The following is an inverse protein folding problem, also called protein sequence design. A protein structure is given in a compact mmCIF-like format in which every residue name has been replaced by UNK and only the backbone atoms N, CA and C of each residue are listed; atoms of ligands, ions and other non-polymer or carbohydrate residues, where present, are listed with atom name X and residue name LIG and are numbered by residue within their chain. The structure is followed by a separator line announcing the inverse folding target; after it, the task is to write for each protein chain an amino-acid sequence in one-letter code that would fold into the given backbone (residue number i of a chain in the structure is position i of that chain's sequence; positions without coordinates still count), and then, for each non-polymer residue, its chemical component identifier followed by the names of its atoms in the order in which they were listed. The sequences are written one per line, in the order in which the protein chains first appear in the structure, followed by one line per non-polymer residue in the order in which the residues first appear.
data_IF_651666449562
#
_entry.id   IF_651666449562
#
_cell.length_a   1.000
_cell.length_b   1.000
_cell.length_c   1.000
_cell.angle_alpha   90.00
_cell.angle_beta   90.00
_cell.angle_gamma   90.00
#
_symmetry.space_group_name_H-M   'P 1'
#
loop_
_entity.id
_entity.type
_entity.pdbx_description
1 polymer ?
#
# COMPACT_ATOMS: atom_id res chain seq x y z
N UNK A 1 34.53 -22.72 -3.54
CA UNK A 1 33.11 -22.00 -3.60
C UNK A 1 33.30 -20.95 -3.01
N UNK A 2 33.68 -19.89 -3.21
CA UNK A 2 33.59 -18.48 -2.41
C UNK A 2 32.54 -18.02 -1.48
N UNK A 3 32.39 -18.13 -0.34
CA UNK A 3 31.32 -17.98 0.73
C UNK A 3 30.63 -16.79 0.64
N UNK A 4 31.37 -15.66 0.18
CA UNK A 4 30.36 -14.75 -0.32
C UNK A 4 29.37 -14.98 -1.15
N UNK A 5 29.35 -15.85 -2.20
CA UNK A 5 28.53 -16.30 -3.32
C UNK A 5 27.35 -17.45 -2.51
N UNK A 6 27.72 -17.87 -1.33
CA UNK A 6 26.81 -18.72 -0.93
C UNK A 6 25.83 -17.69 -0.36
N UNK A 7 26.13 -16.59 0.40
CA UNK A 7 25.45 -15.93 1.43
C UNK A 7 25.02 -14.61 0.26
N UNK A 8 25.21 -14.22 -0.84
CA UNK A 8 24.54 -13.57 -1.74
C UNK A 8 23.32 -14.57 -2.52
N UNK A 9 23.47 -15.75 -2.99
CA UNK A 9 23.12 -16.99 -3.60
C UNK A 9 21.72 -17.30 -2.57
N UNK A 10 21.60 -16.85 -1.36
CA UNK A 10 20.70 -16.86 -0.46
C UNK A 10 19.70 -16.25 -0.26
N UNK A 11 20.12 -14.95 -0.66
CA UNK A 11 19.23 -13.33 -0.80
C UNK A 11 18.97 -13.54 -1.80
N UNK A 12 19.74 -13.86 -3.05
CA UNK A 12 18.68 -13.53 -4.46
C UNK A 12 17.96 -14.85 -4.81
N UNK A 13 18.08 -16.11 -3.94
CA UNK A 13 16.86 -17.10 -3.96
C UNK A 13 15.58 -16.71 -3.23
N UNK A 14 16.14 -15.79 -1.91
CA UNK A 14 14.43 -14.94 -0.88
C UNK A 14 14.12 -14.28 -2.37
N UNK A 15 15.09 -13.26 -3.02
CA UNK A 15 14.14 -12.49 -4.17
C UNK A 15 13.63 -13.32 -5.13
N UNK A 16 14.18 -13.81 -5.60
CA UNK A 16 13.87 -15.13 -6.87
C UNK A 16 12.44 -15.89 -6.68
N UNK A 17 11.81 -15.84 -5.56
CA UNK A 17 11.00 -16.79 -4.52
C UNK A 17 9.59 -15.95 -5.13
N UNK A 18 9.63 -14.70 -5.44
CA UNK A 18 8.74 -13.46 -6.32
C UNK A 18 8.52 -13.72 -7.41
N UNK A 19 9.17 -14.79 -8.27
CA UNK A 19 8.28 -14.84 -10.06
C UNK A 19 7.66 -16.39 -9.97
N UNK A 20 6.73 -16.67 -10.82
CA UNK A 20 6.14 -17.74 -11.14
C UNK A 20 7.36 -18.43 -11.71
N UNK A 21 7.01 -19.73 -10.75
CA UNK A 21 8.18 -21.28 -11.85
C UNK A 21 8.67 -21.06 -12.90
N UNK A 22 9.92 -20.68 -12.94
CA UNK A 22 10.18 -21.34 -13.87
C UNK A 22 12.10 -21.27 -13.71
N UNK A 23 12.85 -22.64 -13.19
CA UNK A 23 13.93 -22.81 -12.83
C UNK A 23 15.11 -22.08 -14.09
N UNK A 24 15.71 -20.87 -13.22
CA UNK A 24 16.91 -20.68 -14.16
C UNK A 24 18.21 -21.19 -13.35
N UNK A 25 19.43 -21.85 -13.55
CA UNK A 25 20.50 -22.13 -13.56
C UNK A 25 21.18 -20.52 -13.24
N UNK A 26 21.85 -21.06 -11.93
CA UNK A 26 22.98 -19.78 -11.87
C UNK A 26 24.26 -20.53 -12.07
N UNK A 27 24.71 -20.05 -12.88
CA UNK A 27 26.50 -20.13 -13.03
C UNK A 27 27.35 -18.99 -12.50
N UNK A 28 28.21 -19.54 -11.95
CA UNK A 28 29.23 -18.33 -11.34
C UNK A 28 30.51 -18.93 -11.90
N UNK A 29 31.55 -17.45 -12.75
CA UNK A 29 32.29 -18.14 -13.87
C UNK A 29 33.43 -17.58 -12.76
N UNK A 30 34.19 -18.32 -11.82
CA UNK A 30 35.06 -17.78 -11.14
C UNK A 30 36.61 -17.30 -11.69
N UNK A 31 36.72 -16.48 -11.50
CA UNK A 31 38.13 -16.27 -12.01
C UNK A 31 39.08 -15.68 -10.35
N UNK A 32 40.23 -16.34 -10.15
CA UNK A 32 41.09 -15.98 -8.42
C UNK A 32 41.52 -14.69 -8.49
N UNK A 33 42.08 -14.64 -7.65
CA UNK A 33 43.13 -13.74 -6.98
C UNK A 33 42.95 -11.63 -7.13
N UNK A 34 42.82 -11.44 -5.76
CA UNK A 34 44.15 -10.67 -4.97
C UNK A 34 43.17 -9.30 -4.46
N UNK A 35 43.14 -8.82 -3.01
CA UNK A 35 43.66 -7.81 -2.50
C UNK A 35 42.41 -6.78 -2.15
N UNK A 36 42.26 -6.81 -1.34
CA UNK A 36 41.85 -5.56 -0.79
C UNK A 36 40.94 -4.25 -1.43
N UNK A 37 40.17 -4.52 -1.96
CA UNK A 37 38.97 -3.30 -2.93
C UNK A 37 37.49 -3.61 -2.94
N UNK A 38 36.83 -2.64 -2.44
CA UNK A 38 35.47 -2.74 -3.06
C UNK A 38 35.30 -3.89 -4.33
N UNK A 39 35.31 -5.13 -4.13
CA UNK A 39 34.68 -6.21 -5.39
C UNK A 39 33.54 -5.70 -5.24
N UNK A 40 32.89 -4.72 -6.50
CA UNK A 40 31.79 -4.98 -7.47
C UNK A 40 31.76 -6.36 -8.16
N UNK A 41 30.64 -7.24 -7.37
CA UNK A 41 30.63 -8.61 -8.31
C UNK A 41 29.50 -8.70 -9.29
N UNK A 42 29.70 -8.13 -10.50
CA UNK A 42 28.73 -8.42 -11.43
C UNK A 42 27.69 -10.10 -11.63
N UNK A 43 26.86 -10.26 -10.95
CA UNK A 43 26.10 -11.37 -11.04
C UNK A 43 25.02 -10.90 -12.38
N UNK A 44 25.08 -12.26 -13.30
CA UNK A 44 24.70 -12.12 -14.32
C UNK A 44 22.94 -13.04 -13.92
N UNK A 45 22.02 -12.06 -14.09
CA UNK A 45 20.76 -12.67 -14.01
C UNK A 45 20.02 -12.71 -15.06
N UNK A 46 20.25 -13.50 -16.28
CA UNK A 46 19.65 -13.44 -17.60
C UNK A 46 20.55 -12.27 -18.40
N UNK A 47 20.42 -11.56 -19.34
CA UNK A 47 20.56 -10.66 -20.20
C UNK A 47 21.23 -9.02 -19.82
N UNK A 48 20.94 -8.96 -18.20
CA UNK A 48 21.45 -8.00 -17.50
C UNK A 48 22.02 -7.69 -16.71
N UNK A 49 23.34 -7.28 -16.51
CA UNK A 49 24.45 -6.82 -15.43
C UNK A 49 23.53 -6.05 -14.28
N UNK A 50 23.33 -6.44 -13.63
CA UNK A 50 22.95 -5.39 -12.23
C UNK A 50 24.65 -5.07 -11.09
N UNK A 51 25.07 -4.18 -11.28
CA UNK A 51 26.10 -3.41 -10.68
C UNK A 51 25.05 -3.04 -8.96
N UNK A 52 25.79 -4.13 -8.05
CA UNK A 52 25.60 -4.77 -6.45
C UNK A 52 26.41 -3.75 -5.95
N UNK A 53 26.30 -2.14 -5.62
CA UNK A 53 27.52 -2.04 -4.58
C UNK A 53 26.21 -1.88 -3.25
N UNK A 54 26.43 -2.72 -2.08
CA UNK A 54 25.55 -3.25 -1.06
C UNK A 54 26.58 -2.56 0.13
N UNK A 55 26.25 -1.18 0.99
CA UNK A 55 27.19 -1.40 2.01
C UNK A 55 26.97 -2.43 2.90
N UNK A 56 28.29 -3.03 3.32
CA UNK A 56 27.97 -4.02 4.39
C UNK A 56 27.49 -4.02 5.40
N UNK A 57 26.61 -5.00 5.93
CA UNK A 57 25.73 -4.93 6.94
C UNK A 57 26.52 -4.99 8.08
N UNK A 58 26.69 -4.52 9.72
CA UNK A 58 27.23 -4.69 10.05
C UNK A 58 26.66 -6.05 11.11
N UNK A 59 27.54 -6.41 12.18
CA UNK A 59 27.42 -7.35 13.00
C UNK A 59 26.27 -7.52 13.77
N UNK A 60 26.28 -6.11 14.36
CA UNK A 60 25.11 -5.31 15.60
C UNK A 60 23.83 -5.14 14.77
N UNK A 61 23.96 -4.72 13.17
CA UNK A 61 22.04 -4.80 12.43
C UNK A 61 22.04 -6.40 12.01
N UNK A 62 23.54 -7.08 12.01
CA UNK A 62 22.74 -8.52 11.46
C UNK A 62 22.42 -9.52 12.60
N UNK A 63 22.62 -9.40 14.15
CA UNK A 63 22.03 -9.83 15.39
C UNK A 63 20.52 -9.30 15.32
N UNK A 64 20.48 -7.72 15.75
CA UNK A 64 19.56 -7.57 15.70
C UNK A 64 18.11 -7.60 14.44
N UNK A 65 18.56 -8.21 12.95
CA UNK A 65 17.36 -8.45 12.23
C UNK A 65 17.31 -9.52 13.38
N UNK A 66 18.01 -10.57 13.40
CA UNK A 66 18.07 -12.19 14.32
C UNK A 66 17.26 -12.40 14.73
N UNK A 67 17.34 -11.18 16.37
CA UNK A 67 16.37 -11.17 17.72
C UNK A 67 15.20 -10.47 16.57
N UNK A 68 14.92 -9.18 15.96
CA UNK A 68 14.04 -8.59 15.20
C UNK A 68 12.71 -10.27 15.01
N UNK A 69 13.39 -11.00 14.06
CA UNK A 69 12.62 -11.62 13.33
C UNK A 69 12.24 -13.02 14.71
N UNK A 70 12.77 -12.97 15.04
CA UNK A 70 12.39 -14.25 16.26
C UNK A 70 11.59 -13.66 17.21
N UNK A 71 12.16 -12.58 18.14
CA UNK A 71 10.51 -11.63 18.35
C UNK A 71 9.03 -11.32 17.92
N UNK A 72 8.91 -11.27 16.60
CA UNK A 72 7.96 -11.16 15.90
C UNK A 72 7.31 -12.81 15.89
N UNK A 73 8.33 -13.55 15.61
CA UNK A 73 7.76 -15.15 15.25
C UNK A 73 7.52 -16.41 16.30
N UNK A 74 8.05 -15.78 17.63
CA UNK A 74 8.31 -17.19 18.26
C UNK A 74 7.43 -17.65 18.89
N UNK A 75 6.05 -16.46 19.12
CA UNK A 75 5.01 -17.10 19.61
C UNK A 75 3.94 -18.15 18.68
N UNK A 76 4.09 -17.77 17.43
CA UNK A 76 3.65 -18.20 15.99
C UNK A 76 4.53 -19.78 16.04
N UNK A 77 5.65 -19.74 16.16
CA UNK A 77 6.45 -21.13 16.37
C UNK A 77 6.08 -22.38 17.42
N UNK A 78 5.81 -21.41 18.59
CA UNK A 78 5.41 -22.43 20.00
C UNK A 78 3.95 -22.90 19.22
N UNK A 79 3.07 -21.86 19.08
CA UNK A 79 1.62 -22.39 18.89
C UNK A 79 1.62 -23.47 17.72
N UNK A 80 2.45 -23.57 16.57
CA UNK A 80 2.62 -24.42 15.38
C UNK A 80 3.15 -25.45 16.21
N UNK A 81 4.27 -25.77 17.40
CA UNK A 81 4.46 -26.69 17.64
C UNK A 81 3.74 -27.21 18.82
N UNK A 82 2.39 -26.79 19.57
CA UNK A 82 1.96 -26.98 20.39
C UNK A 82 1.03 -28.23 19.33
N UNK A 83 0.44 -27.30 18.05
CA UNK A 83 -0.52 -27.91 16.94
C UNK A 83 0.15 -29.41 16.60
N UNK A 84 1.31 -29.54 17.11
CA UNK A 84 2.28 -30.95 16.42
C UNK A 84 2.65 -30.91 15.06
N UNK A 85 3.06 -29.85 14.63
CA UNK A 85 3.95 -29.53 13.32
C UNK A 85 5.13 -29.76 13.82
N UNK A 86 5.67 -30.54 13.46
CA UNK A 86 7.16 -31.35 13.55
C UNK A 86 8.34 -30.24 13.06
N UNK A 87 8.12 -29.79 11.58
CA UNK A 87 8.65 -28.81 10.87
C UNK A 87 9.16 -27.35 11.45
N UNK A 88 8.03 -27.00 12.48
CA UNK A 88 8.28 -25.56 12.96
C UNK A 88 9.23 -25.96 13.98
N UNK A 89 9.07 -26.81 14.70
CA UNK A 89 10.31 -27.45 15.81
C UNK A 89 11.59 -27.38 14.92
N UNK A 90 11.87 -28.00 14.36
CA UNK A 90 13.27 -28.09 13.27
C UNK A 90 13.76 -26.86 13.05
N UNK A 91 12.48 -26.32 12.46
CA UNK A 91 13.44 -25.04 11.81
C UNK A 91 13.50 -23.83 13.07
N UNK A 92 12.29 -23.59 13.94
CA UNK A 92 13.33 -22.73 15.47
C UNK A 92 13.99 -23.25 15.83
N UNK A 93 14.26 -24.97 15.99
CA UNK A 93 15.56 -25.08 16.46
C UNK A 93 17.11 -24.60 15.75
N UNK A 94 16.93 -24.76 14.55
CA UNK A 94 17.98 -24.69 13.62
C UNK A 94 18.52 -23.01 13.52
N UNK A 95 17.19 -22.09 13.80
CA UNK A 95 17.01 -20.75 13.77
C UNK A 95 17.94 -20.22 14.67
N UNK A 96 17.76 -21.41 16.02
CA UNK A 96 18.34 -20.97 17.28
C UNK A 96 19.98 -21.16 17.46
N UNK A 97 19.94 -22.24 16.77
CA UNK A 97 21.70 -22.91 16.82
C UNK A 97 22.39 -21.90 15.84
N UNK A 98 21.71 -21.48 14.74
CA UNK A 98 22.31 -20.07 13.93
C UNK A 98 22.65 -19.02 14.99
N UNK A 99 21.95 -18.83 15.68
CA UNK A 99 21.73 -17.58 16.41
C UNK A 99 22.99 -17.95 17.76
N UNK A 100 23.21 -18.85 18.16
CA UNK A 100 23.82 -18.90 19.20
C UNK A 100 25.27 -19.20 18.58
N UNK A 101 25.68 -19.82 17.39
CA UNK A 101 26.88 -19.65 16.79
C UNK A 101 26.90 -18.00 16.43
N UNK A 102 26.60 -17.46 15.87
CA UNK A 102 26.62 -16.07 16.03
C UNK A 102 26.82 -15.39 17.14
N UNK A 103 26.27 -15.87 18.07
CA UNK A 103 27.02 -15.24 19.34
C UNK A 103 28.31 -15.53 19.76
N UNK A 104 28.86 -16.54 19.53
CA UNK A 104 29.82 -17.42 19.67
C UNK A 104 30.93 -16.71 18.55
N UNK A 105 31.19 -16.33 17.81
CA UNK A 105 32.04 -16.00 16.62
C UNK A 105 32.04 -15.02 16.11
N UNK A 106 31.60 -14.03 17.45
CA UNK A 106 31.19 -11.95 16.58
C UNK A 106 32.29 -11.46 17.03
N UNK A 107 33.43 -12.14 18.15
CA UNK A 107 34.00 -11.40 18.58
C UNK A 107 35.67 -12.06 17.63
N UNK A 108 35.44 -13.00 17.18
CA UNK A 108 36.55 -13.95 16.59
C UNK A 108 36.59 -14.29 15.22
N UNK A 109 35.22 -14.14 14.54
CA UNK A 109 35.06 -14.59 13.46
C UNK A 109 33.57 -13.21 12.65
N UNK A 110 33.89 -12.07 12.61
CA UNK A 110 32.50 -11.31 12.68
C UNK A 110 31.84 -11.43 10.94
N UNK A 111 32.72 -12.21 10.10
CA UNK A 111 32.21 -12.28 8.90
C UNK A 111 31.31 -13.62 8.79
N UNK A 112 32.19 -14.91 9.66
CA UNK A 112 31.02 -15.62 9.65
C UNK A 112 29.74 -15.90 10.61
N UNK A 113 29.71 -14.57 12.01
CA UNK A 113 28.91 -14.18 12.42
C UNK A 113 28.01 -13.46 11.89
N UNK A 114 28.06 -12.78 11.01
CA UNK A 114 27.09 -11.99 10.55
C UNK A 114 26.12 -13.15 9.50
N UNK A 115 26.77 -13.66 8.89
CA UNK A 115 26.37 -14.63 7.87
C UNK A 115 25.38 -15.69 8.67
N UNK A 116 25.56 -16.31 9.60
CA UNK A 116 25.23 -16.94 10.85
C UNK A 116 23.98 -16.16 11.64
N UNK A 117 23.55 -14.88 11.96
CA UNK A 117 22.80 -14.17 12.21
C UNK A 117 21.76 -13.69 11.11
N UNK A 118 22.05 -13.73 9.96
CA UNK A 118 21.37 -13.77 8.68
C UNK A 118 20.51 -14.97 8.12
N UNK A 119 20.84 -16.07 8.22
CA UNK A 119 20.44 -17.07 8.33
C UNK A 119 19.59 -17.79 9.14
N UNK A 120 19.82 -17.24 10.87
CA UNK A 120 18.87 -17.31 11.70
C UNK A 120 17.87 -16.56 11.25
N UNK A 121 17.63 -15.17 10.96
CA UNK A 121 17.02 -14.22 10.71
C UNK A 121 15.75 -15.21 9.66
N UNK A 122 16.25 -15.12 8.47
CA UNK A 122 15.39 -16.24 7.70
C UNK A 122 15.09 -17.50 8.06
N UNK A 123 15.50 -18.42 8.96
CA UNK A 123 14.72 -19.72 9.29
C UNK A 123 13.67 -19.12 10.45
N UNK A 124 13.84 -17.71 11.04
CA UNK A 124 12.37 -17.22 11.93
C UNK A 124 11.63 -16.61 10.88
N UNK A 125 11.99 -16.20 10.06
CA UNK A 125 11.11 -15.85 9.09
C UNK A 125 9.83 -16.52 8.30
N UNK A 126 10.19 -17.83 8.46
CA UNK A 126 9.70 -18.99 7.80
C UNK A 126 8.45 -18.99 8.71
N UNK A 127 8.39 -18.70 9.58
CA UNK A 127 7.19 -19.04 10.39
C UNK A 127 5.60 -19.15 10.24
N UNK A 128 4.99 -18.02 9.27
CA UNK A 128 4.19 -18.19 8.58
C UNK A 128 3.59 -18.95 7.78
N UNK A 129 4.70 -19.84 6.85
CA UNK A 129 4.42 -21.04 6.14
C UNK A 129 3.51 -22.25 7.23
N UNK A 130 4.07 -22.68 7.82
CA UNK A 130 3.84 -23.34 8.86
C UNK A 130 2.33 -23.38 9.91
N UNK A 131 1.97 -22.48 9.99
CA UNK A 131 0.59 -22.16 10.21
C UNK A 131 -0.59 -23.31 9.00
N UNK A 132 -0.13 -23.37 7.66
CA UNK A 132 -0.86 -24.20 6.88
C UNK A 132 -0.97 -25.33 7.28
N UNK A 133 0.35 -26.29 7.70
CA UNK A 133 -0.46 -27.58 8.09
C UNK A 133 -1.19 -27.44 9.54
N UNK A 134 -0.74 -26.33 10.31
CA UNK A 134 -1.95 -26.45 11.18
C UNK A 134 -2.98 -26.24 11.12
N UNK A 135 -3.76 -25.99 10.27
CA UNK A 135 -5.23 -25.86 9.27
C UNK A 135 -5.46 -27.22 9.08
N UNK A 136 -4.99 -27.86 8.82
CA UNK A 136 -4.98 -29.71 8.07
C UNK A 136 -5.49 -30.12 9.24
N UNK A 137 -4.32 -30.06 10.04
CA UNK A 137 -4.90 -30.76 11.23
C UNK A 137 -5.95 -30.61 12.00
N UNK A 138 -6.09 -29.11 11.97
CA UNK A 138 -7.11 -28.80 12.66
C UNK A 138 -8.73 -29.50 12.38
N UNK A 139 -8.62 -29.08 10.89
CA UNK A 139 -9.80 -29.65 10.31
C UNK A 139 -9.79 -31.20 10.13
N UNK A 140 -8.76 -32.38 10.23
CA UNK A 140 -8.59 -33.37 10.15
C UNK A 140 -9.35 -34.31 11.67
N UNK A 141 -8.55 -33.47 12.46
CA UNK A 141 -9.22 -34.07 13.99
C UNK A 141 -10.36 -33.42 14.68
N UNK A 142 -11.37 -32.80 13.68
CA UNK A 142 -12.44 -31.97 14.20
C UNK A 142 -13.63 -32.33 13.08
N UNK A 143 -12.77 -33.52 11.81
CA UNK A 143 -13.86 -34.33 11.34
C UNK A 143 -15.14 -34.97 12.21
N UNK A 144 -16.63 -35.13 11.75
CA UNK A 144 -17.29 -36.08 12.20
C UNK A 144 -16.99 -37.59 11.67
N UNK A 145 -18.29 -38.33 12.07
CA UNK A 145 -18.48 -39.62 11.49
C UNK A 145 -17.82 -39.70 9.60
N UNK A 146 -17.58 -40.57 9.29
CA UNK A 146 -16.93 -40.78 7.76
C UNK A 146 -16.11 -39.96 7.32
N UNK A 147 -15.67 -38.73 8.04
CA UNK A 147 -14.99 -37.76 7.72
C UNK A 147 -15.66 -36.48 6.75
N UNK A 148 -16.96 -36.71 7.51
CA UNK A 148 -17.96 -35.36 7.25
C UNK A 148 -17.32 -34.23 8.00
N UNK A 149 -17.55 -33.33 7.00
CA UNK A 149 -17.57 -31.27 7.95
C UNK A 149 -18.85 -31.19 8.20
N UNK A 150 -18.83 -30.67 9.75
CA UNK A 150 -20.08 -30.29 10.93
C UNK A 150 -19.71 -29.39 10.98
N UNK A 151 -20.62 -28.96 11.77
CA UNK A 151 -20.06 -27.43 12.72
C UNK A 151 -19.57 -27.68 13.70
N UNK A 152 -18.95 -28.99 14.13
CA UNK A 152 -17.76 -28.91 15.40
C UNK A 152 -16.47 -28.52 14.71
N UNK A 153 -16.39 -28.49 13.06
CA UNK A 153 -15.09 -28.84 12.28
C UNK A 153 -15.03 -27.31 12.22
N UNK A 154 -16.56 -26.73 11.26
CA UNK A 154 -16.49 -25.17 11.53
C UNK A 154 -15.24 -24.17 12.62
N UNK A 155 -16.22 -24.26 14.00
CA UNK A 155 -16.03 -24.02 15.19
C UNK A 155 -14.98 -24.27 15.36
N UNK A 156 -13.97 -25.50 14.91
CA UNK A 156 -12.57 -25.27 15.30
C UNK A 156 -11.78 -24.97 14.58
N UNK A 157 -12.18 -24.58 12.83
CA UNK A 157 -11.11 -23.82 12.18
C UNK A 157 -11.42 -22.01 12.81
N UNK A 158 -12.82 -21.83 13.26
CA UNK A 158 -12.84 -19.81 13.83
C UNK A 158 -12.13 -20.35 14.97
N UNK A 159 -12.16 -21.03 15.98
CA UNK A 159 -11.06 -20.97 17.09
C UNK A 159 -9.84 -20.93 16.81
N UNK A 160 -9.48 -21.91 15.86
CA UNK A 160 -7.45 -21.81 15.31
C UNK A 160 -7.50 -20.32 14.74
N UNK A 161 -8.60 -20.15 14.30
CA UNK A 161 -8.29 -18.49 13.62
C UNK A 161 -8.11 -17.05 14.10
N UNK A 162 -9.25 -17.68 15.36
CA UNK A 162 -9.14 -16.71 16.69
C UNK A 162 -7.86 -16.30 17.13
N UNK A 163 -7.57 -17.60 17.12
CA UNK A 163 -5.82 -18.15 18.21
C UNK A 163 -4.80 -17.30 17.31
N UNK A 164 -4.88 -17.52 16.08
CA UNK A 164 -3.40 -17.15 15.44
C UNK A 164 -3.87 -15.22 15.09
N UNK A 165 -4.92 -14.93 14.91
CA UNK A 165 -5.39 -13.70 14.93
C UNK A 165 -4.99 -13.36 16.21
N UNK A 166 -4.85 -13.28 17.50
CA UNK A 166 -3.97 -12.96 18.57
C UNK A 166 -2.66 -13.11 18.86
N UNK A 167 -2.36 -13.92 18.05
CA UNK A 167 -0.90 -14.05 18.20
C UNK A 167 0.22 -13.38 17.10
N UNK A 168 -0.86 -13.09 15.74
CA UNK A 168 -0.47 -11.80 14.74
C UNK A 168 -0.72 -10.47 15.65
N UNK A 169 -1.85 -10.23 16.40
CA UNK A 169 -1.98 -8.76 16.74
C UNK A 169 -0.76 -8.51 17.73
N UNK A 170 -0.43 -9.45 18.47
CA UNK A 170 0.65 -9.23 19.58
C UNK A 170 2.11 -8.91 18.64
N UNK A 171 2.40 -9.76 17.38
CA UNK A 171 3.59 -9.86 16.49
C UNK A 171 3.31 -7.96 15.95
N UNK A 172 2.46 -7.75 15.28
CA UNK A 172 1.65 -6.37 15.02
C UNK A 172 1.93 -5.15 16.04
N UNK A 173 1.84 -5.03 17.20
CA UNK A 173 1.75 -4.51 18.07
C UNK A 173 3.51 -4.46 18.54
N UNK A 174 4.03 -5.50 18.56
CA UNK A 174 6.00 -5.41 18.66
C UNK A 174 6.42 -4.74 17.29
N UNK A 175 5.72 -5.13 16.29
CA UNK A 175 6.50 -4.19 14.95
C UNK A 175 6.33 -2.84 15.00
N UNK A 176 4.70 -2.01 15.53
CA UNK A 176 4.89 -0.78 15.49
C UNK A 176 5.53 0.16 16.73
N UNK A 177 5.63 -0.60 18.04
CA UNK A 177 6.74 -0.75 18.62
C UNK A 177 8.36 -0.36 18.31
N UNK A 178 8.37 -0.91 16.95
CA UNK A 178 9.73 -0.51 16.34
C UNK A 178 9.90 0.22 15.29
N UNK A 179 8.64 1.14 15.22
CA UNK A 179 8.67 1.78 13.68
C UNK A 179 8.08 1.16 12.50
N UNK A 180 8.28 -0.30 12.17
CA UNK A 180 7.84 -1.11 10.88
C UNK A 180 6.39 -0.67 10.72
N UNK A 181 6.14 -0.13 9.05
CA UNK A 181 4.65 -0.17 8.52
C UNK A 181 4.36 -1.56 8.66
N UNK A 182 2.75 -1.73 9.50
CA UNK A 182 2.46 -2.57 9.28
C UNK A 182 0.27 -2.61 8.53
N UNK A 183 0.66 -1.57 7.81
CA UNK A 183 -0.53 -1.01 6.80
C UNK A 183 -1.16 -2.08 6.45
N UNK A 184 -0.36 -2.94 5.73
CA UNK A 184 -0.89 -3.86 4.58
C UNK A 184 -0.95 -5.33 5.66
N UNK A 185 -0.63 -5.65 6.66
CA UNK A 185 -0.83 -5.97 7.77
C UNK A 185 -2.47 -6.56 8.36
N UNK A 186 -2.57 -4.48 8.66
CA UNK A 186 -4.67 -4.64 8.90
C UNK A 186 -4.86 -4.53 7.97
N UNK A 187 -4.79 -4.51 6.52
CA UNK A 187 -5.67 -4.74 5.39
C UNK A 187 -6.22 -6.86 5.13
N UNK A 188 -5.10 -7.69 5.82
CA UNK A 188 -5.17 -8.85 5.32
C UNK A 188 -6.50 -9.05 6.89
N UNK A 189 -6.15 -8.32 8.16
CA UNK A 189 -6.37 -8.77 9.31
C UNK A 189 -8.09 -8.47 8.97
N UNK A 190 -8.70 -7.43 8.65
CA UNK A 190 -9.70 -6.88 8.18
C UNK A 190 -10.59 -7.93 7.28
N UNK A 191 -9.94 -8.43 6.17
CA UNK A 191 -10.44 -9.17 5.41
C UNK A 191 -10.75 -10.44 6.10
N UNK A 192 -9.71 -11.43 7.00
CA UNK A 192 -9.81 -12.27 7.85
C UNK A 192 -11.08 -12.13 8.98
N UNK A 193 -11.39 -10.84 9.24
CA UNK A 193 -12.43 -10.71 9.87
C UNK A 193 -13.15 -10.27 9.63
N UNK A 194 -13.89 -10.21 8.53
CA UNK A 194 -14.96 -10.42 7.60
C UNK A 194 -15.16 -11.78 7.20
N UNK A 195 -14.54 -12.74 7.14
CA UNK A 195 -14.21 -14.44 6.38
C UNK A 195 -14.96 -14.63 7.67
N UNK A 196 -14.33 -14.81 8.81
CA UNK A 196 -14.73 -15.37 10.07
C UNK A 196 -16.18 -15.05 10.11
N UNK A 197 -16.34 -13.64 10.35
CA UNK A 197 -17.66 -13.14 10.57
C UNK A 197 -18.57 -13.39 9.27
N UNK A 198 -19.03 -13.07 8.34
CA UNK A 198 -19.16 -14.51 7.47
C UNK A 198 -19.58 -16.06 7.45
N UNK A 199 -18.16 -17.15 8.38
CA UNK A 199 -18.45 -17.92 8.43
C UNK A 199 -19.71 -18.21 9.47
N UNK A 200 -19.05 -17.81 10.62
CA UNK A 200 -20.36 -17.75 12.02
C UNK A 200 -21.70 -17.11 11.17
N UNK A 201 -22.07 -16.72 10.84
CA UNK A 201 -23.13 -15.96 10.00
C UNK A 201 -23.85 -17.69 9.38
N UNK A 202 -23.00 -18.08 8.63
CA UNK A 202 -23.50 -18.87 7.85
C UNK A 202 -23.59 -20.23 8.36
N UNK A 203 -22.83 -20.66 9.60
CA UNK A 203 -22.88 -21.43 10.76
C UNK A 203 -24.36 -21.51 11.13
N UNK A 204 -24.97 -20.23 11.70
CA UNK A 204 -26.01 -19.39 12.32
C UNK A 204 -27.12 -19.91 10.97
N UNK A 205 -27.20 -20.00 10.06
CA UNK A 205 -28.05 -20.32 9.09
C UNK A 205 -27.92 -21.63 8.87
N UNK A 206 -27.43 -22.93 9.16
CA UNK A 206 -27.45 -23.90 9.00
C UNK A 206 -26.93 -24.30 7.89
N UNK A 207 -25.78 -23.65 7.14
CA UNK A 207 -25.38 -23.93 5.76
C UNK A 207 -23.58 -24.01 5.97
N UNK A 208 -23.94 -25.57 6.65
CA UNK A 208 -22.55 -25.16 6.92
C UNK A 208 -21.01 -25.64 6.06
N UNK A 209 -21.45 -25.99 4.63
CA UNK A 209 -20.43 -25.82 3.37
C UNK A 209 -20.05 -24.88 3.24
N UNK A 210 -20.49 -23.42 3.22
CA UNK A 210 -20.10 -22.16 3.33
C UNK A 210 -19.86 -21.33 4.09
N UNK A 211 -20.23 -21.98 5.52
CA UNK A 211 -19.31 -21.61 6.75
C UNK A 211 -18.37 -22.12 6.68
N UNK A 212 -17.72 -23.38 6.67
CA UNK A 212 -16.58 -23.76 6.41
C UNK A 212 -15.58 -23.17 5.59
N UNK A 213 -15.93 -23.19 4.15
CA UNK A 213 -15.43 -22.04 3.43
C UNK A 213 -14.83 -21.14 3.46
N UNK A 214 -15.50 -20.17 4.42
CA UNK A 214 -15.36 -18.73 4.55
C UNK A 214 -14.56 -19.02 5.91
N UNK A 215 -14.82 -20.47 6.94
CA UNK A 215 -13.53 -19.87 7.83
C UNK A 215 -12.40 -20.31 7.23
N UNK A 216 -12.22 -21.47 6.49
CA UNK A 216 -10.93 -21.22 5.70
C UNK A 216 -10.09 -20.43 5.15
N UNK A 217 -11.21 -19.40 4.61
CA UNK A 217 -10.38 -18.43 3.92
C UNK A 217 -9.95 -17.14 4.94
N UNK A 218 -10.48 -17.24 5.87
CA UNK A 218 -10.87 -16.24 6.77
C UNK A 218 -8.89 -16.46 7.81
N UNK A 219 -8.94 -18.12 7.97
CA UNK A 219 -7.53 -18.45 8.31
C UNK A 219 -6.53 -17.93 7.66
N UNK A 220 -7.05 -18.51 6.26
CA UNK A 220 -5.86 -18.33 5.43
C UNK A 220 -5.51 -16.16 4.73
N UNK A 221 -6.41 -15.99 5.25
CA UNK A 221 -6.46 -14.03 5.30
C UNK A 221 -5.25 -14.11 6.24
N UNK A 222 -5.62 -14.44 7.51
CA UNK A 222 -4.27 -14.47 8.73
C UNK A 222 -3.13 -14.52 8.95
N UNK A 223 -2.88 -16.26 7.53
CA UNK A 223 -1.64 -16.21 7.24
C UNK A 223 -0.99 -15.50 6.30
N UNK A 224 -1.50 -15.28 5.89
CA UNK A 224 -0.95 -14.12 4.51
C UNK A 224 -0.67 -12.82 5.44
N UNK A 225 -1.26 -12.13 6.32
CA UNK A 225 -1.87 -10.99 7.06
C UNK A 225 0.08 -11.45 7.68
N UNK A 226 -0.10 -12.00 8.77
CA UNK A 226 1.69 -12.74 9.02
C UNK A 226 2.85 -12.59 8.22
N UNK A 227 2.56 -12.90 7.10
CA UNK A 227 3.74 -13.14 5.95
C UNK A 227 3.70 -12.10 5.80
N UNK A 228 3.09 -11.15 5.48
CA UNK A 228 3.31 -10.10 5.18
C UNK A 228 3.88 -8.66 6.05
N UNK A 229 3.46 -9.17 7.24
CA UNK A 229 4.13 -8.22 8.33
C UNK A 229 5.32 -8.56 8.22
N UNK A 230 5.80 -10.01 8.63
CA UNK A 230 7.46 -10.75 8.71
C UNK A 230 8.20 -10.32 7.31
N UNK A 231 7.47 -9.94 5.94
CA UNK A 231 8.23 -9.37 5.06
C UNK A 231 8.88 -8.30 5.00
N UNK A 232 8.15 -7.35 5.85
CA UNK A 232 7.64 -6.06 5.72
C UNK A 232 8.35 -5.65 6.94
N UNK A 233 8.52 -6.29 7.81
CA UNK A 233 10.03 -5.72 8.92
C UNK A 233 11.25 -6.16 8.57
N UNK A 234 11.36 -7.33 7.77
CA UNK A 234 12.73 -7.64 7.18
C UNK A 234 12.91 -7.15 6.13
N UNK A 235 12.08 -6.84 4.94
CA UNK A 235 12.50 -5.62 4.08
C UNK A 235 12.76 -4.03 4.40
N UNK A 236 11.82 -3.60 5.22
CA UNK A 236 12.03 -2.33 5.98
C UNK A 236 13.28 -2.27 6.80
N UNK A 237 13.51 -3.24 7.19
CA UNK A 237 14.93 -2.93 8.09
C UNK A 237 16.04 -3.17 7.30
N UNK A 238 16.25 -3.92 5.83
CA UNK A 238 17.51 -3.67 5.51
C UNK A 238 17.70 -2.58 4.38
N UNK A 239 16.08 -1.56 4.66
CA UNK A 239 16.24 -0.73 3.39
C UNK A 239 16.72 0.39 4.49
N UNK A 240 16.19 0.34 5.80
CA UNK A 240 17.31 1.31 6.42
C UNK A 240 18.37 1.66 6.44
N UNK A 241 18.95 0.31 6.61
CA UNK A 241 20.16 0.50 6.37
C UNK A 241 21.07 0.23 4.98
N UNK A 242 20.07 1.32 3.97
CA UNK A 242 20.58 1.03 2.51
C UNK A 242 21.24 -0.19 2.15
N UNK A 243 20.75 -1.67 2.63
CA UNK A 243 21.33 -2.18 1.71
C UNK A 243 20.27 -3.24 0.31
N UNK A 244 19.49 -2.77 0.47
CA UNK A 244 18.39 -3.07 -0.46
C UNK A 244 17.38 -1.84 -0.92
N UNK A 245 17.65 -1.39 -2.31
CA UNK A 245 16.93 -0.58 -3.03
C UNK A 245 15.99 -1.07 -3.61
N UNK A 246 15.10 -1.09 -2.98
CA UNK A 246 13.61 -1.75 -3.01
C UNK A 246 12.70 -0.50 -3.10
N UNK A 247 12.14 -0.97 -4.37
CA UNK A 247 10.76 0.00 -5.33
C UNK A 247 9.74 -0.07 -3.37
N UNK A 248 9.23 1.29 -2.91
CA UNK A 248 8.24 0.99 -1.92
C UNK A 248 7.13 0.05 -2.20
N UNK A 249 7.07 -0.48 -1.19
CA UNK A 249 5.64 -1.28 -1.72
C UNK A 249 4.27 -0.62 -1.44
N UNK A 250 3.49 -1.13 -2.10
CA UNK A 250 2.40 -0.04 -3.06
C UNK A 250 1.18 -1.03 -2.97
N UNK A 251 -0.35 -1.17 -1.90
CA UNK A 251 -0.92 -1.83 -1.82
C UNK A 251 -1.36 -2.32 -3.28
N UNK A 252 -1.58 -3.66 -3.92
CA UNK A 252 -2.19 -3.49 -4.79
C UNK A 252 -4.07 -3.31 -4.40
N UNK A 253 -4.20 -2.90 -5.58
CA UNK A 253 -5.06 -1.94 -5.11
C UNK A 253 -5.81 -0.16 -4.43
N UNK A 254 -4.40 0.02 -4.57
CA UNK A 254 -4.63 0.96 -3.55
C UNK A 254 -4.69 2.39 -4.84
N UNK A 255 -4.27 1.81 -5.34
CA UNK A 255 -4.06 2.70 -6.61
C UNK A 255 -5.12 2.57 -7.96
N UNK A 256 -6.13 1.75 -7.96
CA UNK A 256 -6.78 1.01 -8.65
C UNK A 256 -8.16 2.04 -8.18
N UNK A 257 -8.14 2.81 -7.32
CA UNK A 257 -9.40 3.62 -7.15
C UNK A 257 -8.89 5.22 -7.63
N UNK A 258 -7.75 5.35 -7.89
CA UNK A 258 -7.60 6.84 -8.34
C UNK A 258 -8.16 7.16 -9.85
N UNK A 259 -8.43 7.78 -10.44
CA UNK A 259 -8.59 8.35 -11.97
C UNK A 259 -7.26 7.58 -12.29
N UNK A 260 -7.70 7.23 -13.78
CA UNK A 260 -6.55 6.51 -14.33
C UNK A 260 -5.20 6.92 -15.33
N UNK A 261 -5.02 8.77 -14.99
CA UNK A 261 -4.14 9.49 -15.52
C UNK A 261 -3.80 9.59 -14.25
N UNK A 262 -3.90 10.07 -12.89
CA UNK A 262 -3.19 9.70 -11.74
C UNK A 262 -2.73 8.34 -11.29
N UNK A 263 -3.65 7.20 -12.01
CA UNK A 263 -2.58 5.88 -11.67
C UNK A 263 -1.50 5.62 -12.37
N UNK A 264 -1.56 6.30 -14.01
CA UNK A 264 -0.65 6.10 -14.48
C UNK A 264 0.69 6.91 -14.15
N UNK A 265 0.43 8.52 -13.70
CA UNK A 265 1.57 8.93 -13.59
C UNK A 265 2.08 8.47 -12.51
N UNK A 266 1.59 8.36 -10.73
CA UNK A 266 2.28 7.72 -9.54
C UNK A 266 2.80 6.37 -10.21
N UNK A 267 2.44 5.51 -10.92
CA UNK A 267 3.26 4.49 -11.50
C UNK A 267 4.31 5.03 -12.15
N UNK A 268 4.37 5.69 -13.19
CA UNK A 268 5.76 6.06 -13.44
C UNK A 268 6.48 6.26 -12.76
N UNK A 269 6.41 7.42 -11.37
CA UNK A 269 7.65 7.92 -10.70
C UNK A 269 7.59 6.77 -9.62
N UNK A 270 6.99 5.70 -9.37
CA UNK A 270 7.24 4.79 -8.52
C UNK A 270 8.31 3.98 -9.06
N UNK A 271 7.98 3.91 -10.36
CA UNK A 271 8.98 3.10 -11.01
C UNK A 271 10.46 3.98 -11.24
N UNK A 272 10.30 5.00 -11.04
CA UNK A 272 11.36 5.96 -11.38
C UNK A 272 12.13 6.11 -9.91
N UNK A 273 11.71 5.52 -8.67
CA UNK A 273 12.05 5.36 -7.49
C UNK A 273 12.20 6.89 -6.60
N UNK A 274 10.91 8.02 -7.57
CA UNK A 274 10.78 9.21 -6.79
C UNK A 274 9.88 9.60 -5.53
N UNK A 275 8.81 8.56 -5.72
CA UNK A 275 7.66 7.84 -4.46
C UNK A 275 8.42 6.70 -3.99
N UNK A 276 8.51 6.96 -2.14
CA UNK A 276 9.47 6.07 -1.83
C UNK A 276 8.39 5.56 -0.48
N UNK A 277 7.13 6.10 -0.40
CA UNK A 277 6.27 6.20 1.09
C UNK A 277 4.61 5.96 0.30
N UNK A 278 4.48 5.58 1.68
CA UNK A 278 2.28 5.53 1.22
C UNK A 278 2.69 7.11 1.61
N UNK A 279 2.74 7.51 2.20
CA UNK A 279 2.75 8.94 2.52
C UNK A 279 3.37 10.44 1.20
N UNK A 280 3.72 9.57 0.72
CA UNK A 280 4.48 10.71 -0.52
C UNK A 280 2.88 10.19 -1.30
N UNK A 281 2.63 8.74 -1.90
CA UNK A 281 1.70 9.00 -2.55
C UNK A 281 0.17 9.01 -2.12
N UNK A 282 -0.07 9.52 -1.03
CA UNK A 282 -1.24 10.18 -0.31
C UNK A 282 -0.74 11.69 -0.52
N UNK A 283 0.28 12.86 -0.20
CA UNK A 283 0.78 13.99 -0.25
C UNK A 283 0.25 13.91 -2.15
N UNK A 284 0.50 13.20 -2.96
CA UNK A 284 0.73 13.38 -4.20
C UNK A 284 -0.74 13.52 -4.36
N UNK A 285 -1.29 12.37 -4.76
CA UNK A 285 -3.08 12.40 -4.54
C UNK A 285 -3.55 13.63 -3.71
N UNK A 286 -3.32 14.32 -2.88
CA UNK A 286 -3.27 15.60 -2.18
C UNK A 286 -3.08 17.13 -3.06
N UNK A 287 -2.11 16.70 -3.45
CA UNK A 287 -1.51 18.11 -4.66
C UNK A 287 -2.63 18.14 -6.00
N UNK A 288 -2.38 17.00 -6.50
CA UNK A 288 -3.87 16.37 -7.29
C UNK A 288 -5.12 16.93 -6.95
N UNK A 289 -5.44 16.45 -6.12
CA UNK A 289 -6.91 16.67 -5.62
C UNK A 289 -7.14 18.54 -5.78
N UNK A 290 -5.84 18.96 -4.75
CA UNK A 290 -6.01 20.53 -4.82
C UNK A 290 -5.62 21.69 -6.49
N UNK A 291 -4.77 20.47 -7.60
CA UNK A 291 -4.82 20.82 -8.72
C UNK A 291 -6.06 21.12 -9.61
N UNK A 292 -6.75 19.70 -9.40
CA UNK A 292 -7.95 19.46 -10.07
C UNK A 292 -9.15 20.42 -9.61
N UNK A 293 -9.56 20.62 -8.58
CA UNK A 293 -10.35 21.55 -8.03
C UNK A 293 -9.81 23.17 -7.93
N UNK A 294 -8.28 23.64 -8.00
CA UNK A 294 -8.40 25.39 -8.87
C UNK A 294 -8.72 24.94 -10.10
N UNK A 295 -8.67 24.24 -11.30
CA UNK A 295 -9.00 24.15 -12.38
C UNK A 295 -10.28 24.05 -12.67
N UNK A 296 -11.38 22.80 -11.71
CA UNK A 296 -12.71 23.22 -12.05
C UNK A 296 -13.43 24.98 -11.40
N UNK A 297 -12.59 25.41 -10.16
CA UNK A 297 -13.03 26.46 -9.87
C UNK A 297 -12.35 27.13 -11.30
N UNK A 298 -11.35 27.61 -11.96
CA UNK A 298 -10.91 28.02 -12.99
C UNK A 298 -12.66 28.08 -14.40
N UNK A 299 -13.03 26.61 -14.56
CA UNK A 299 -13.74 26.55 -15.52
C UNK A 299 -15.02 27.08 -14.94
N UNK A 300 -15.14 26.84 -13.83
CA UNK A 300 -16.72 27.49 -13.30
C UNK A 300 -16.55 29.11 -13.30
N UNK A 301 -15.64 29.51 -12.92
CA UNK A 301 -15.66 31.04 -13.49
C UNK A 301 -15.27 31.81 -14.53
N UNK A 302 -15.08 30.83 -15.68
CA UNK A 302 -15.45 31.01 -16.92
C UNK A 302 -16.70 30.49 -17.69
N UNK A 303 -16.82 29.56 -17.28
CA UNK A 303 -18.98 29.36 -17.21
C UNK A 303 -19.56 30.57 -17.00
N UNK A 304 -19.25 30.87 -15.66
CA UNK A 304 -20.35 31.77 -14.92
C UNK A 304 -20.11 33.04 -15.54
N UNK A 305 -18.67 33.34 -16.39
CA UNK A 305 -18.29 34.46 -16.84
C UNK A 305 -18.87 34.78 -18.03
N UNK A 306 -18.65 33.62 -19.04
CA UNK A 306 -19.69 33.33 -20.34
C UNK A 306 -21.13 33.61 -20.18
N UNK A 307 -21.99 32.72 -19.24
CA UNK A 307 -22.78 33.04 -19.07
C UNK A 307 -23.98 34.60 -18.91
N UNK A 308 -22.73 35.19 -18.70
CA UNK A 308 -23.25 36.97 -18.11
C UNK A 308 -22.33 37.74 -18.90
N UNK A 309 -21.67 37.32 -19.94
CA UNK A 309 -21.16 37.95 -21.08
C UNK A 309 -22.13 38.04 -22.12
N UNK A 310 -22.64 36.57 -22.48
CA UNK A 310 -23.69 36.80 -22.98
C UNK A 310 -25.33 37.24 -23.02
N UNK A 311 -25.40 37.09 -20.87
CA UNK A 311 -26.76 37.69 -21.32
C UNK A 311 -26.25 39.23 -21.30
N UNK A 312 -24.82 40.42 -21.05
CA UNK A 312 -24.86 41.24 -21.55
C UNK A 312 -24.72 41.74 -23.04
N UNK A 313 -24.30 40.66 -23.53
CA UNK A 313 -24.80 40.87 -25.34
C UNK A 313 -25.98 41.27 -25.52
N UNK A 314 -27.11 40.01 -25.59
CA UNK A 314 -28.07 40.49 -25.74
C UNK A 314 -28.55 41.73 -25.31
N UNK A 315 -28.19 42.38 -24.52
CA UNK A 315 -28.54 43.90 -23.99
C UNK A 315 -28.17 44.97 -24.59
N UNK A 316 -27.30 44.51 -25.73
CA UNK A 316 -26.14 45.60 -25.97
C UNK A 316 -26.84 46.68 -27.16
N UNK A 317 -28.10 47.53 -27.26
CA UNK A 317 -28.08 48.42 -27.32
C UNK A 317 -28.39 49.70 -26.54
N UNK A 318 -28.35 49.06 -24.99
CA UNK A 318 -28.28 50.30 -24.09
C UNK A 318 -26.92 50.93 -23.86
N UNK A 319 -26.76 52.21 -23.84
CA UNK A 319 -25.29 53.60 -23.73
C UNK A 319 -24.52 52.94 -22.44
N UNK A 320 -25.29 53.02 -21.79
CA UNK A 320 -24.62 52.38 -19.97
C UNK A 320 -23.38 51.46 -20.67
N UNK A 321 -23.66 50.30 -20.71
CA UNK A 321 -22.90 49.25 -21.20
C UNK A 321 -21.82 49.44 -22.23
N UNK A 322 -21.63 50.72 -22.82
CA UNK A 322 -21.03 50.93 -23.83
C UNK A 322 -19.42 51.67 -22.90
N UNK A 323 -19.97 52.32 -22.26
CA UNK A 323 -19.26 53.32 -21.56
C UNK A 323 -18.50 52.25 -20.58
N UNK A 324 -18.73 51.07 -19.81
CA UNK A 324 -17.45 50.43 -18.65
C UNK A 324 -17.02 49.40 -19.80
N UNK A 325 -17.30 48.78 -21.06
CA UNK A 325 -16.47 48.03 -21.93
C UNK A 325 -15.91 48.77 -22.65
N UNK A 326 -15.50 50.06 -22.99
CA UNK A 326 -14.42 50.08 -23.91
C UNK A 326 -12.97 50.55 -23.79
N UNK A 327 -12.46 49.26 -22.50
CA UNK A 327 -11.07 49.28 -22.56
C UNK A 327 -10.48 47.93 -22.06
N UNK A 328 -11.75 47.01 -22.07
CA UNK A 328 -11.58 45.80 -21.73
C UNK A 328 -12.73 44.46 -21.98
N UNK A 329 -12.18 43.25 -23.08
CA UNK A 329 -13.17 42.51 -23.79
C UNK A 329 -14.21 42.26 -22.57
N UNK A 330 -15.70 42.00 -22.91
CA UNK A 330 -16.43 41.95 -22.19
C UNK A 330 -16.66 40.62 -21.11
N UNK A 331 -15.84 40.09 -22.03
CA UNK A 331 -15.79 38.59 -20.96
C UNK A 331 -14.43 38.41 -20.11
N UNK A 332 -13.57 39.46 -20.48
CA UNK A 332 -12.56 39.32 -19.29
C UNK A 332 -13.20 40.79 -18.18
N UNK A 333 -13.50 41.42 -18.23
CA UNK A 333 -14.54 42.25 -17.28
C UNK A 333 -15.40 41.60 -16.38
N UNK A 334 -16.58 40.42 -16.89
CA UNK A 334 -17.07 39.46 -16.53
C UNK A 334 -16.54 38.33 -15.83
N UNK A 335 -15.38 37.86 -16.04
CA UNK A 335 -14.31 36.87 -15.96
C UNK A 335 -13.70 37.49 -14.33
N UNK A 336 -13.37 38.42 -14.32
CA UNK A 336 -12.33 39.47 -13.14
C UNK A 336 -13.43 39.61 -11.94
N UNK A 337 -14.86 39.89 -12.83
CA UNK A 337 -15.93 40.11 -11.24
C UNK A 337 -16.16 38.79 -10.84
N UNK A 338 -16.51 37.76 -11.20
CA UNK A 338 -16.73 36.10 -11.08
C UNK A 338 -15.56 35.94 -10.15
N UNK A 339 -14.25 36.13 -10.38
CA UNK A 339 -13.23 35.54 -9.75
C UNK A 339 -13.03 36.60 -8.05
N UNK A 340 -13.76 37.87 -8.57
CA UNK A 340 -13.74 39.03 -7.10
C UNK A 340 -15.01 38.54 -6.34
N UNK A 341 -16.42 38.32 -6.74
CA UNK A 341 -17.35 37.27 -6.14
C UNK A 341 -16.69 36.30 -5.44
N UNK A 342 -16.30 35.12 -6.13
CA UNK A 342 -15.91 34.31 -5.21
C UNK A 342 -14.94 34.35 -4.66
N UNK A 343 -14.09 35.27 -4.39
CA UNK A 343 -12.81 35.25 -3.45
C UNK A 343 -13.80 36.46 -2.18
N UNK A 344 -14.28 36.52 -2.37
CA UNK A 344 -14.86 37.44 -1.19
C UNK A 344 -15.73 36.47 -0.42
N UNK A 345 -16.74 35.79 -1.14
CA UNK A 345 -17.81 34.97 -0.14
C UNK A 345 -17.74 33.73 -0.63
N UNK A 346 -16.26 33.25 -0.76
CA UNK A 346 -16.03 32.08 -1.46
C UNK A 346 -17.55 31.14 -1.86
N UNK A 347 -18.47 31.33 -2.67
CA UNK A 347 -19.59 30.98 -3.21
C UNK A 347 -19.29 30.14 -4.73
N UNK A 348 -19.41 28.71 -4.74
CA UNK A 348 -19.72 28.08 -5.45
C UNK A 348 -20.78 27.66 -6.59
N UNK A 349 -20.94 27.62 -7.58
CA UNK A 349 -21.74 26.84 -8.54
C UNK A 349 -23.65 28.20 -8.66
N UNK A 350 -24.37 27.49 -8.38
CA UNK A 350 -25.95 28.59 -8.67
C UNK A 350 -25.80 29.45 -7.79
N UNK A 351 -24.95 29.52 -6.51
CA UNK A 351 -24.81 30.87 -5.42
C UNK A 351 -23.92 31.69 -6.13
N UNK A 352 -22.57 31.36 -6.36
CA UNK A 352 -21.59 31.94 -6.99
C UNK A 352 -22.03 33.05 -8.53
N UNK A 353 -23.02 32.18 -9.13
CA UNK A 353 -23.63 32.79 -10.27
C UNK A 353 -24.42 34.07 -9.75
N UNK A 354 -26.03 33.43 -8.69
CA UNK A 354 -26.38 34.53 -7.86
C UNK A 354 -25.75 35.82 -7.71
N UNK A 355 -24.56 35.48 -6.65
CA UNK A 355 -23.96 36.66 -6.26
C UNK A 355 -23.50 37.74 -7.12
N UNK A 356 -22.96 37.17 -8.18
CA UNK A 356 -22.17 37.85 -9.60
C UNK A 356 -23.29 38.31 -10.32
N UNK A 357 -24.33 38.45 -10.25
CA UNK A 357 -25.45 38.80 -11.00
C UNK A 357 -25.87 40.13 -9.85
N UNK A 358 -25.76 39.85 -9.24
CA UNK A 358 -26.51 41.03 -7.82
C UNK A 358 -25.06 41.96 -8.42
N UNK A 359 -24.17 41.73 -7.55
CA UNK A 359 -23.20 42.72 -8.19
C UNK A 359 -22.76 43.41 -9.35
N UNK A 360 -23.02 42.50 -10.23
CA UNK A 360 -23.42 43.19 -11.78
C UNK A 360 -24.68 44.15 -11.58
N UNK A 361 -25.18 44.19 -11.02
CA UNK A 361 -26.68 44.71 -11.19
C UNK A 361 -26.18 45.80 -10.32
N UNK A 362 -25.47 45.94 -9.34
CA UNK A 362 -25.09 47.02 -8.12
C UNK A 362 -24.48 47.73 -9.37
N UNK A 363 -23.17 46.90 -9.68
CA UNK A 363 -22.43 48.46 -10.81
C UNK A 363 -22.55 48.59 -12.16
N UNK A 364 -23.28 48.64 -12.56
CA UNK A 364 -24.51 48.84 -13.47
C UNK A 364 -25.60 49.99 -13.40
N UNK A 365 -25.21 50.98 -12.80
CA UNK A 365 -26.31 51.85 -12.43
C UNK A 365 -27.12 52.47 -13.50
N UNK A 366 -27.75 51.90 -13.59
CA UNK A 366 -28.93 52.43 -14.65
C UNK A 366 -30.10 51.39 -14.95
N UNK A 367 -31.34 51.61 -14.47
CA UNK A 367 -32.18 50.83 -14.81
C UNK A 367 -32.27 49.58 -15.41
N UNK A 368 -31.92 48.66 -16.40
CA UNK A 368 -31.87 47.49 -16.39
C UNK A 368 -32.38 46.57 -15.52
N UNK A 369 -33.30 45.45 -15.43
CA UNK A 369 -33.90 44.49 -14.83
C UNK A 369 -32.78 43.29 -15.39
N UNK A 370 -31.58 43.17 -14.93
CA UNK A 370 -30.22 42.00 -15.87
C UNK A 370 -31.16 40.77 -15.10
N UNK A 371 -31.77 41.03 -14.03
CA UNK A 371 -32.01 39.46 -12.94
C UNK A 371 -33.56 39.15 -13.64
N UNK A 372 -34.42 39.99 -14.57
CA UNK A 372 -35.80 39.31 -15.16
C UNK A 372 -35.15 38.90 -16.72
N UNK A 373 -34.06 39.35 -16.97
CA UNK A 373 -33.40 38.77 -18.60
C UNK A 373 -32.56 37.77 -17.83
N UNK A 374 -31.87 36.84 -17.00
CA UNK A 374 -31.31 35.92 -16.77
C UNK A 374 -32.58 34.77 -16.21
N UNK A 375 -33.52 35.12 -16.07
CA UNK A 375 -34.87 34.32 -15.51
C UNK A 375 -35.20 33.82 -16.74
N UNK A 376 -35.34 34.52 -18.07
CA UNK A 376 -36.11 34.10 -19.04
C UNK A 376 -34.93 32.97 -19.96
N UNK A 377 -33.86 33.64 -19.64
CA UNK A 377 -32.40 32.34 -20.52
C UNK A 377 -31.93 31.31 -19.73
N UNK A 378 -32.42 31.01 -17.92
CA UNK A 378 -32.17 29.55 -17.63
C UNK A 378 -33.36 28.59 -17.91
N UNK A 379 -34.27 29.52 -18.17
CA UNK A 379 -35.77 28.21 -18.67
C UNK A 379 -35.13 27.46 -19.89
N UNK A 380 -34.43 28.34 -20.81
CA UNK A 380 -33.65 27.67 -22.35
C UNK A 380 -32.52 26.91 -21.98
N UNK A 381 -31.95 27.25 -21.29
CA UNK A 381 -30.82 26.02 -20.97
C UNK A 381 -31.17 24.75 -20.65
N UNK A 382 -32.48 24.41 -20.08
CA UNK A 382 -32.87 22.95 -18.76
C UNK A 382 -33.83 22.04 -20.10
N UNK A 383 -34.08 22.60 -21.50
CA UNK A 383 -34.93 22.36 -22.33
C UNK A 383 -34.10 21.49 -24.02
N UNK A 384 -32.71 21.35 -23.19
CA UNK A 384 -31.77 20.78 -24.14
C UNK A 384 -31.14 19.65 -23.92
N UNK A 385 -31.62 19.29 -22.80
CA UNK A 385 -30.87 18.26 -22.26
C UNK A 385 -32.07 17.13 -21.98
#
# INVERSE_FOLDING_TARGET
MNWRIIGLISIVALIVSIAPLASIPIIASGDQESQDSEVASDIIVGNSTMNLTVPAISIDDALNLAYMMRNITYELFMWEVNHNVSVANVTLNLGDKFLDKALELKDNASRRAIVFAVVAAIHYGHAPSFANPVLARVIYSSLGENNTVTDETVNAVITASSELKSILLNAVSYAESKNFNTTFTYYWVSKGDNLTSLAQQYLGEGNVTAAFRHAIAGYKAYVRAYSTLVKTVFTQYLRDLGIIRGKPFIPPGLLDKLPLELRSEINARVEKGEIKSIRDIVGEVRKEIQNRTEMWKEREYVQIANILASALEKLSKHPVLTRVIMGKQLRDYCYDLVKEVASKTNATGLQLLQLSLQELQNRVQGGLNIQQEFQGSVVKIRMKH
#
